data_IF_113119630241
#
_entry.id   IF_113119630241
#
_cell.length_a   1.000
_cell.length_b   1.000
_cell.length_c   1.000
_cell.angle_alpha   90.00
_cell.angle_beta   90.00
_cell.angle_gamma   90.00
#
_symmetry.space_group_name_H-M   'P 1'
#
loop_
_entity.id
_entity.type
_entity.pdbx_description
1 polymer ?
#
# COMPACT_ATOMS: atom_id res chain seq x y z
N UNK A 1 -27.34 9.69 2.47
CA UNK A 1 -26.33 10.07 2.49
C UNK A 1 -24.99 9.13 2.67
N UNK A 2 -23.98 9.55 1.44
CA UNK A 2 -23.38 7.96 1.33
C UNK A 2 -22.35 9.17 1.99
N UNK A 3 -21.83 8.48 3.16
CA UNK A 3 -20.48 8.66 3.93
C UNK A 3 -19.65 8.20 3.23
N UNK A 4 -18.82 9.45 2.14
CA UNK A 4 -17.36 9.31 1.30
C UNK A 4 -16.51 8.76 2.59
N UNK A 5 -16.12 7.62 2.24
CA UNK A 5 -14.54 7.11 3.08
C UNK A 5 -13.66 7.89 2.42
N UNK A 6 -13.66 9.67 3.00
CA UNK A 6 -12.85 10.20 2.87
C UNK A 6 -11.68 10.43 4.29
N UNK A 7 -10.33 10.06 4.39
CA UNK A 7 -9.26 10.62 5.36
C UNK A 7 -9.12 11.55 5.46
N UNK A 8 -8.79 12.60 6.11
CA UNK A 8 -8.13 13.63 6.03
C UNK A 8 -6.74 13.99 5.29
N UNK A 9 -5.88 14.77 4.18
CA UNK A 9 -4.68 14.54 3.68
C UNK A 9 -4.10 14.26 4.67
N UNK A 10 -2.78 13.23 4.33
CA UNK A 10 -1.50 12.84 5.07
C UNK A 10 -0.49 12.75 4.57
N UNK A 11 0.52 12.38 5.05
CA UNK A 11 1.99 12.39 4.95
C UNK A 11 2.51 10.77 4.39
N UNK A 12 3.03 10.93 3.29
CA UNK A 12 3.31 9.42 2.90
C UNK A 12 5.01 9.66 2.89
N UNK A 13 5.70 8.48 3.10
CA UNK A 13 6.88 8.56 2.64
C UNK A 13 7.55 7.18 1.54
N UNK A 14 7.83 7.20 0.73
CA UNK A 14 8.26 6.17 -0.02
C UNK A 14 9.76 6.30 0.05
N UNK A 15 10.62 4.98 -0.10
CA UNK A 15 11.65 4.41 -0.11
C UNK A 15 12.28 3.81 -1.48
N UNK A 16 13.26 4.49 -1.80
CA UNK A 16 13.94 4.21 -3.40
C UNK A 16 15.29 4.56 -3.42
N UNK A 17 15.55 4.30 -4.83
CA UNK A 17 17.08 4.84 -4.50
C UNK A 17 17.18 6.08 -4.97
N UNK A 18 18.25 7.06 -4.78
CA UNK A 18 18.27 8.46 -4.52
C UNK A 18 18.15 8.92 -6.14
N UNK A 19 19.02 8.30 -6.81
CA UNK A 19 19.11 8.99 -8.36
C UNK A 19 17.03 9.03 -8.84
N UNK A 20 16.54 7.90 -8.44
CA UNK A 20 14.60 8.09 -8.59
C UNK A 20 14.43 9.34 -7.64
N UNK A 21 14.40 9.40 -6.40
CA UNK A 21 14.40 11.06 -5.56
C UNK A 21 14.68 11.87 -6.54
N UNK A 22 15.62 12.09 -6.89
CA UNK A 22 16.11 13.50 -7.52
C UNK A 22 15.39 13.55 -8.54
N UNK A 23 14.72 12.64 -9.57
CA UNK A 23 14.27 13.05 -10.88
C UNK A 23 12.60 13.04 -10.83
N UNK A 24 12.17 12.89 -9.67
CA UNK A 24 10.87 12.87 -8.67
C UNK A 24 10.83 14.18 -8.37
N UNK A 25 11.78 14.80 -7.44
CA UNK A 25 12.26 16.06 -6.46
C UNK A 25 12.03 17.34 -7.08
N UNK A 26 13.02 16.85 -8.61
CA UNK A 26 12.78 18.07 -9.50
C UNK A 26 12.06 18.13 -10.84
N UNK A 27 10.48 17.74 -10.33
CA UNK A 27 9.39 17.73 -11.29
C UNK A 27 9.84 16.77 -12.68
N UNK A 28 10.91 15.61 -12.69
CA UNK A 28 10.96 15.37 -13.81
C UNK A 28 10.20 13.51 -14.60
N UNK A 29 9.53 13.57 -13.69
CA UNK A 29 9.12 11.77 -13.50
C UNK A 29 7.89 11.69 -11.95
N UNK A 30 7.28 10.51 -12.18
CA UNK A 30 6.80 10.22 -10.71
C UNK A 30 7.36 9.32 -10.22
N UNK A 31 7.16 8.89 -8.91
CA UNK A 31 6.89 7.29 -8.91
C UNK A 31 6.56 5.98 -9.63
N UNK A 32 7.23 5.27 -9.63
CA UNK A 32 6.67 3.94 -10.31
C UNK A 32 4.84 3.31 -9.76
N UNK A 33 4.06 3.77 -10.75
CA UNK A 33 2.89 3.14 -10.01
C UNK A 33 3.58 1.09 -10.24
N UNK A 34 3.15 0.42 -8.93
CA UNK A 34 3.31 -0.86 -9.29
C UNK A 34 2.01 -1.63 -9.51
N UNK A 35 2.01 -2.79 -10.34
CA UNK A 35 0.82 -3.32 -10.64
C UNK A 35 1.29 -5.49 -10.55
N UNK A 36 2.11 -5.49 -9.44
CA UNK A 36 2.49 -6.77 -9.43
C UNK A 36 1.72 -7.23 -8.71
N UNK A 37 1.37 -8.54 -9.07
CA UNK A 37 0.34 -9.64 -8.24
C UNK A 37 0.32 -9.60 -6.82
N UNK A 38 1.49 -9.52 -5.73
CA UNK A 38 1.68 -9.83 -5.02
C UNK A 38 1.43 -8.26 -3.66
N UNK A 39 1.63 -7.39 -4.78
CA UNK A 39 0.97 -6.14 -3.62
C UNK A 39 -0.26 -5.91 -2.85
N UNK A 40 0.15 -5.90 -1.26
CA UNK A 40 -1.10 -5.88 -0.67
C UNK A 40 -2.26 -5.29 -0.93
N UNK A 41 -1.87 -3.94 -1.14
CA UNK A 41 -3.53 -2.99 -1.40
C UNK A 41 -3.76 -2.90 -2.81
N UNK A 42 -3.01 -4.17 -3.43
CA UNK A 42 -3.42 -3.90 -5.00
C UNK A 42 -2.59 -3.17 -5.95
N UNK A 43 -2.91 -2.09 -7.10
CA UNK A 43 -2.02 -1.37 -8.14
C UNK A 43 -1.62 0.13 -7.30
N UNK A 44 -0.40 0.21 -7.47
CA UNK A 44 -0.52 2.00 -6.99
C UNK A 44 0.70 2.34 -6.60
N UNK A 45 0.92 3.42 -6.40
CA UNK A 45 2.27 4.02 -5.97
C UNK A 45 2.04 4.08 -4.31
N UNK A 46 3.14 3.00 -3.41
CA UNK A 46 3.04 3.02 -2.17
C UNK A 46 3.77 3.74 -1.04
N UNK A 47 3.05 4.23 -0.45
CA UNK A 47 3.76 5.20 0.94
C UNK A 47 3.58 4.44 2.23
N UNK A 48 4.36 4.44 2.92
CA UNK A 48 4.62 4.54 4.65
C UNK A 48 3.90 5.20 5.13
N UNK A 49 2.58 5.97 5.50
CA UNK A 49 1.77 6.63 6.21
C UNK A 49 2.72 7.03 7.45
N UNK A 50 3.48 8.74 7.75
CA UNK A 50 3.95 9.14 8.59
C UNK A 50 4.87 8.07 9.70
N UNK A 51 5.45 7.50 8.43
CA UNK A 51 6.70 6.65 9.24
C UNK A 51 7.85 6.48 8.30
N UNK A 52 8.52 7.61 8.34
CA UNK A 52 9.97 7.91 7.49
C UNK A 52 11.29 6.80 7.58
N UNK A 53 10.97 6.12 8.92
CA UNK A 53 11.97 5.10 9.34
C UNK A 53 12.02 3.83 8.91
N UNK A 54 10.37 3.40 8.49
CA UNK A 54 10.05 2.28 7.68
C UNK A 54 10.27 2.38 6.29
N UNK A 55 9.93 3.61 5.88
CA UNK A 55 10.09 3.89 4.00
C UNK A 55 11.79 3.89 4.42
N UNK A 56 12.67 3.88 5.30
CA UNK A 56 14.22 4.46 5.25
C UNK A 56 14.34 2.86 4.99
N UNK A 57 14.04 1.97 6.26
CA UNK A 57 14.09 0.65 6.41
C UNK A 57 13.84 0.00 5.16
N UNK A 58 13.17 0.00 4.22
CA UNK A 58 12.83 -0.27 3.04
C UNK A 58 13.54 -0.02 2.22
N UNK A 59 14.16 1.04 1.94
CA UNK A 59 15.12 1.81 0.88
C UNK A 59 16.22 1.16 1.11
N UNK A 60 16.74 0.98 2.66
CA UNK A 60 18.06 0.07 2.72
C UNK A 60 18.51 -1.11 2.13
N UNK A 61 17.04 -1.99 2.36
CA UNK A 61 16.92 -3.39 1.87
C UNK A 61 16.77 -3.91 0.35
N UNK A 62 16.35 -2.62 -0.29
CA UNK A 62 16.28 -2.95 -1.56
C UNK A 62 16.18 -2.04 -2.56
N UNK A 63 16.94 -0.94 -2.09
CA UNK A 63 18.00 0.10 -3.08
C UNK A 63 19.14 -0.87 -3.35
N UNK A 64 19.57 -0.66 -4.95
CA UNK A 64 20.72 -1.12 -5.72
C UNK A 64 21.58 -0.34 -5.31
N UNK A 65 21.38 0.92 -5.21
CA UNK A 65 22.79 1.14 -5.08
C UNK A 65 22.58 2.28 -3.73
N UNK A 66 21.89 3.71 -3.90
CA UNK A 66 22.22 4.55 -2.72
C UNK A 66 20.84 4.56 -2.29
N UNK A 67 20.40 4.22 -0.91
CA UNK A 67 19.15 4.33 -0.18
C UNK A 67 18.71 5.81 -0.26
N UNK A 68 17.53 6.20 -0.46
CA UNK A 68 17.05 7.50 -0.34
C UNK A 68 15.17 7.50 0.14
N UNK A 69 15.13 8.40 0.64
CA UNK A 69 13.25 8.69 1.10
C UNK A 69 12.30 9.96 0.36
N UNK A 70 11.47 9.95 -0.56
CA UNK A 70 10.64 10.70 -0.80
C UNK A 70 9.75 10.80 0.09
N UNK A 71 8.94 12.20 0.44
CA UNK A 71 8.13 12.53 1.09
C UNK A 71 6.90 12.96 0.51
N UNK A 72 5.82 12.50 0.69
CA UNK A 72 4.59 13.09 -0.46
C UNK A 72 3.25 13.86 0.96
N UNK A 73 2.68 15.09 0.20
CA UNK A 73 1.34 14.89 1.08
C UNK A 73 0.42 14.43 -0.31
N UNK A 74 -0.43 13.49 0.16
CA UNK A 74 -1.60 12.57 -0.31
C UNK A 74 -2.91 13.41 0.33
N UNK A 75 -3.77 13.57 -0.67
CA UNK A 75 -5.04 13.93 -0.52
C UNK A 75 -5.78 12.25 -0.98
N UNK A 76 -6.39 11.93 -0.16
CA UNK A 76 -7.00 10.28 -0.12
C UNK A 76 -8.05 9.79 -1.48
N UNK A 77 -8.52 11.51 -1.47
CA UNK A 77 -9.96 11.01 -2.28
C UNK A 77 -11.28 10.15 -2.02
N UNK A 78 -11.27 9.25 -2.52
CA UNK A 78 -12.31 8.19 -2.42
C UNK A 78 -11.74 6.91 -1.70
N UNK A 79 -11.38 7.33 -0.89
CA UNK A 79 -10.09 5.84 0.02
C UNK A 79 -11.35 4.42 0.41
N UNK A 80 -9.97 3.37 -0.38
CA UNK A 80 -11.08 2.22 0.48
C UNK A 80 -9.99 1.89 1.28
N UNK A 81 -10.57 2.57 2.69
CA UNK A 81 -10.16 2.65 4.17
C UNK A 81 -10.30 1.16 4.30
N UNK A 82 -9.35 -0.22 4.52
CA UNK A 82 -9.21 -1.28 5.51
C UNK A 82 -9.80 -1.13 6.74
N UNK A 83 -9.42 -0.52 7.69
CA UNK A 83 -9.72 -0.10 9.21
C UNK A 83 -11.52 0.60 9.46
N UNK A 84 -11.46 0.65 7.91
CA UNK A 84 -13.50 1.19 8.12
C UNK A 84 -14.38 -0.09 8.39
N UNK A 85 -15.25 -0.25 9.48
CA UNK A 85 -16.09 -1.20 9.34
C UNK A 85 -16.60 -1.55 8.35
N UNK A 86 -17.23 -0.48 7.24
CA UNK A 86 -18.31 -0.59 6.12
C UNK A 86 -17.76 -1.40 4.89
N UNK A 87 -15.86 -1.35 5.23
CA UNK A 87 -15.03 -2.08 3.98
C UNK A 87 -15.50 -3.54 3.96
N UNK A 88 -15.83 -4.29 5.14
CA UNK A 88 -15.70 -5.55 5.55
C UNK A 88 -16.38 -6.00 4.33
N UNK A 89 -17.88 -5.49 4.18
CA UNK A 89 -18.81 -5.99 3.42
C UNK A 89 -18.41 -6.02 1.64
N UNK A 90 -17.54 -4.88 1.65
CA UNK A 90 -17.42 -4.96 -0.05
C UNK A 90 -16.10 -5.78 -0.61
N UNK A 91 -15.29 -6.24 0.68
CA UNK A 91 -14.70 -7.09 0.10
C UNK A 91 -14.69 -8.56 0.46
N UNK A 92 -15.28 -8.70 0.89
CA UNK A 92 -16.38 -10.28 1.20
C UNK A 92 -16.83 -10.81 0.14
N UNK A 93 -17.93 -9.90 -0.74
CA UNK A 93 -18.32 -9.76 -2.25
C UNK A 93 -17.29 -9.66 -3.17
N UNK A 94 -16.00 -9.10 -2.57
CA UNK A 94 -14.59 -9.11 -4.20
C UNK A 94 -14.26 -10.72 -3.83
N UNK A 95 -14.65 -11.23 -2.81
CA UNK A 95 -13.82 -12.74 -2.68
C UNK A 95 -14.71 -13.34 -3.21
N UNK A 96 -15.92 -13.05 -2.84
CA UNK A 96 -16.90 -14.47 -3.50
C UNK A 96 -16.79 -14.44 -4.62
N UNK A 97 -17.18 -13.05 -5.52
CA UNK A 97 -16.81 -12.99 -6.83
C UNK A 97 -15.62 -13.61 -7.64
N UNK A 98 -14.15 -13.56 -6.65
CA UNK A 98 -13.20 -13.96 -7.35
C UNK A 98 -12.71 -15.36 -7.37
N UNK A 99 -13.51 -16.49 -6.19
CA UNK A 99 -13.72 -17.27 -5.98
C UNK A 99 -14.60 -18.22 -7.42
N UNK A 100 -15.63 -17.59 -7.22
CA UNK A 100 -16.39 -17.79 -8.44
C UNK A 100 -16.14 -18.24 -9.76
N UNK A 101 -15.34 -16.72 -10.07
CA UNK A 101 -14.85 -16.37 -11.27
C UNK A 101 -13.26 -17.67 -11.03
N UNK A 102 -12.48 -18.21 -10.52
CA UNK A 102 -11.19 -18.96 -10.55
C UNK A 102 -12.06 -20.19 -10.44
N UNK A 103 -13.56 -21.10 -9.44
CA UNK A 103 -13.80 -22.06 -9.81
C UNK A 103 -14.16 -22.25 -11.57
N UNK A 104 -14.89 -21.28 -12.51
CA UNK A 104 -15.19 -21.56 -13.93
C UNK A 104 -14.06 -21.94 -14.68
N UNK A 105 -12.64 -21.07 -14.63
CA UNK A 105 -12.18 -21.34 -14.99
C UNK A 105 -11.40 -22.26 -14.87
N UNK A 106 -11.41 -23.36 -13.46
CA UNK A 106 -10.63 -23.97 -13.44
C UNK A 106 -9.42 -24.33 -12.50
N UNK A 107 -9.36 -23.09 -12.41
CA UNK A 107 -8.07 -22.36 -11.56
C UNK A 107 -8.13 -22.40 -9.87
N UNK A 108 -7.15 -22.70 -9.11
CA UNK A 108 -6.84 -22.34 -7.66
C UNK A 108 -6.69 -20.91 -7.36
N UNK A 109 -7.35 -20.70 -6.25
CA UNK A 109 -6.99 -19.26 -6.04
C UNK A 109 -5.86 -19.03 -5.70
N UNK A 110 -5.32 -18.00 -5.64
CA UNK A 110 -4.16 -17.72 -5.45
C UNK A 110 -4.05 -17.48 -4.07
N UNK A 111 -2.66 -17.67 -3.28
CA UNK A 111 -2.93 -17.86 -1.73
C UNK A 111 -1.71 -16.61 -1.07
N UNK A 112 -1.86 -16.49 0.00
CA UNK A 112 -1.05 -15.62 1.12
C UNK A 112 -0.05 -15.87 1.40
N UNK A 113 1.07 -15.58 1.77
CA UNK A 113 1.98 -16.82 1.80
C UNK A 113 3.10 -15.83 3.19
N UNK A 114 3.46 -16.18 4.26
CA UNK A 114 3.84 -15.41 5.71
C UNK A 114 5.21 -15.44 5.17
N UNK A 115 6.15 -16.35 4.96
CA UNK A 115 7.26 -16.45 4.05
C UNK A 115 7.12 -17.40 2.77
N UNK A 116 8.12 -16.27 1.72
CA UNK A 116 8.77 -17.29 0.98
C UNK A 116 10.08 -16.95 -0.11
N UNK A 117 11.21 -18.62 0.60
CA UNK A 117 11.97 -17.75 0.31
C UNK A 117 13.35 -16.98 1.24
N UNK A 118 12.47 -16.78 2.55
CA UNK A 118 13.58 -15.82 3.27
C UNK A 118 13.00 -14.54 2.75
N UNK A 119 12.58 -14.17 1.48
CA UNK A 119 11.50 -12.68 1.00
C UNK A 119 10.36 -12.78 2.05
N UNK A 120 9.73 -11.17 2.11
CA UNK A 120 8.79 -11.27 3.02
C UNK A 120 7.57 -11.61 2.18
N UNK A 121 6.50 -11.19 2.93
CA UNK A 121 4.84 -11.77 2.75
C UNK A 121 4.76 -11.15 1.65
N UNK A 122 3.95 -12.24 0.58
CA UNK A 122 3.52 -12.15 -0.57
C UNK A 122 2.66 -12.09 -0.58
N UNK A 123 1.22 -11.38 -0.27
CA UNK A 123 -0.24 -10.99 -0.51
C UNK A 123 -1.29 -10.97 -1.45
N UNK A 124 -1.00 -12.14 -2.44
CA UNK A 124 -1.59 -12.44 -3.66
C UNK A 124 -2.80 -12.29 -3.57
N UNK A 125 -3.70 -13.14 -2.90
CA UNK A 125 -4.92 -12.85 -2.17
C UNK A 125 -5.61 -11.74 -2.14
N UNK A 126 -4.72 -11.46 -1.13
CA UNK A 126 -5.51 -9.75 -0.81
C UNK A 126 -5.78 -8.75 -2.15
N UNK A 127 -4.01 -9.14 -2.75
CA UNK A 127 -4.28 -8.20 -4.28
C UNK A 127 -5.01 -7.97 -4.58
N UNK A 128 -5.10 -9.68 -5.24
CA UNK A 128 -6.49 -10.40 -6.19
C UNK A 128 -7.92 -9.70 -5.89
N UNK A 129 -8.34 -9.82 -4.26
CA UNK A 129 -9.65 -9.13 -3.86
C UNK A 129 -9.43 -7.52 -3.80
N UNK A 130 -8.66 -7.33 -3.69
CA UNK A 130 -8.80 -5.37 -4.04
C UNK A 130 -9.06 -5.38 -5.50
N UNK A 131 -8.18 -5.86 -6.11
CA UNK A 131 -8.35 -5.68 -7.68
C UNK A 131 -9.80 -6.10 -8.15
N UNK A 132 -10.09 -7.38 -7.52
CA UNK A 132 -11.44 -7.37 -7.97
C UNK A 132 -12.75 -7.01 -7.10
N UNK A 133 -12.94 -6.08 -6.16
CA UNK A 133 -13.25 -4.49 -5.42
C UNK A 133 -13.05 -3.74 -6.18
N UNK A 134 -12.12 -3.31 -7.06
CA UNK A 134 -12.25 -2.41 -7.92
C UNK A 134 -12.71 -2.48 -9.41
N UNK A 135 -12.46 -3.75 -10.00
CA UNK A 135 -13.24 -4.68 -11.39
C UNK A 135 -15.01 -4.18 -10.86
N UNK A 136 -15.36 -4.73 -9.62
CA UNK A 136 -17.03 -4.84 -9.49
C UNK A 136 -17.48 -3.50 -9.50
N UNK A 137 -16.90 -2.40 -9.02
CA UNK A 137 -17.36 -1.18 -8.40
C UNK A 137 -17.48 -0.51 -9.98
N UNK A 138 -16.49 -0.67 -10.91
CA UNK A 138 -16.57 -0.30 -12.52
C UNK A 138 -17.82 -1.12 -12.93
N UNK A 139 -17.96 -2.34 -13.04
CA UNK A 139 -18.78 -3.02 -13.63
C UNK A 139 -20.48 -2.55 -13.08
N UNK A 140 -20.52 -1.93 -11.86
CA UNK A 140 -21.19 -1.22 -11.52
C UNK A 140 -21.72 -0.01 -11.81
N UNK A 141 -20.67 0.56 -12.43
CA UNK A 141 -20.77 2.34 -12.44
C UNK A 141 -20.60 2.86 -11.34
N UNK A 142 -19.96 2.37 -10.15
CA UNK A 142 -19.76 3.33 -9.10
C UNK A 142 -18.63 3.93 -9.08
N UNK A 143 -18.07 5.26 -8.31
CA UNK A 143 -16.22 5.85 -8.82
C UNK A 143 -15.77 4.70 -8.13
N UNK A 144 -14.19 5.18 -8.49
CA UNK A 144 -13.08 4.13 -8.59
C UNK A 144 -12.78 4.74 -6.96
N UNK A 145 -11.78 4.02 -6.57
CA UNK A 145 -11.25 4.54 -5.29
C UNK A 145 -9.61 4.83 -5.91
N UNK A 146 -9.72 6.24 -5.44
CA UNK A 146 -8.38 6.83 -5.76
C UNK A 146 -6.88 6.14 -5.04
N UNK A 147 -6.95 5.84 -3.72
CA UNK A 147 -6.21 4.94 -2.82
C UNK A 147 -7.11 3.84 -1.73
N UNK A 148 -5.78 3.24 -1.10
CA UNK A 148 -6.55 2.16 -0.51
C UNK A 148 -5.49 2.29 0.64
N UNK A 149 -6.14 2.48 2.11
CA UNK A 149 -5.31 2.44 3.36
C UNK A 149 -5.48 1.52 4.17
N UNK A 150 -4.10 0.54 4.56
CA UNK A 150 -4.43 -0.02 6.23
C UNK A 150 -3.65 -0.06 6.52
N UNK A 151 -3.76 -0.78 7.90
CA UNK A 151 -2.49 -1.59 9.05
C UNK A 151 -2.07 -2.76 8.62
N UNK A 152 -0.99 -2.77 7.94
CA UNK A 152 -0.23 -4.28 7.86
C UNK A 152 0.77 -4.56 9.40
N UNK A 153 -0.20 -5.81 9.64
CA UNK A 153 0.80 -6.47 10.90
C UNK A 153 1.46 -6.97 10.53
N UNK A 154 2.99 -6.78 10.60
CA UNK A 154 4.51 -7.06 10.04
C UNK A 154 5.16 -7.31 11.28
N UNK A 155 6.77 -8.25 11.23
CA UNK A 155 6.92 -9.16 11.75
C UNK A 155 6.40 -10.53 13.20
N UNK A 156 7.55 -10.68 13.88
CA UNK A 156 7.11 -11.32 15.18
C UNK A 156 6.19 -10.65 16.07
N UNK A 157 5.94 -11.16 17.27
CA UNK A 157 5.34 -10.54 18.36
C UNK A 157 6.28 -10.14 18.90
N UNK A 158 6.12 -8.48 19.32
CA UNK A 158 6.82 -7.68 19.99
C UNK A 158 7.78 -8.56 20.93
N UNK A 159 6.85 -9.21 22.25
CA UNK A 159 7.39 -9.75 23.14
C UNK A 159 7.01 -11.17 23.32
N UNK A 160 6.78 -12.09 24.15
CA UNK A 160 6.09 -12.80 24.50
C UNK A 160 4.89 -12.85 24.89
N UNK A 161 3.48 -13.49 24.03
CA UNK A 161 2.16 -13.56 24.01
C UNK A 161 1.68 -12.49 23.55
N UNK A 162 2.69 -11.22 22.70
CA UNK A 162 2.03 -10.15 22.41
C UNK A 162 1.27 -10.31 21.17
N UNK A 163 -0.03 -9.18 21.14
CA UNK A 163 -0.86 -8.94 19.42
C UNK A 163 0.22 -8.01 19.30
N UNK A 164 1.00 -7.07 19.40
CA UNK A 164 1.58 -6.02 18.81
C UNK A 164 2.89 -7.05 18.08
N UNK A 165 3.16 -6.39 16.80
CA UNK A 165 3.98 -6.81 16.11
C UNK A 165 5.46 -5.59 15.61
N UNK A 166 6.57 -6.12 15.34
CA UNK A 166 7.93 -5.20 15.34
C UNK A 166 7.69 -4.52 14.27
N UNK A 167 7.04 -4.73 13.86
CA UNK A 167 7.08 -3.73 12.32
C UNK A 167 5.41 -3.76 11.91
N UNK A 168 4.74 -3.69 13.24
CA UNK A 168 3.39 -2.76 12.62
C UNK A 168 3.11 -1.24 12.18
N UNK A 169 3.02 -0.75 11.03
CA UNK A 169 2.54 -0.20 10.28
C UNK A 169 1.66 0.45 9.23
N UNK A 170 1.55 1.61 8.98
CA UNK A 170 -0.09 1.82 8.13
C UNK A 170 0.65 2.03 6.76
N UNK A 171 0.10 1.37 5.58
CA UNK A 171 0.44 1.28 4.12
C UNK A 171 -0.56 2.23 3.39
N UNK A 172 -0.23 3.24 2.49
CA UNK A 172 -1.37 3.63 1.55
C UNK A 172 -0.54 3.30 0.22
N UNK A 173 -1.46 2.51 -0.77
CA UNK A 173 -1.42 2.42 -2.13
C UNK A 173 -2.34 3.56 -3.17
N UNK A 174 -1.72 4.56 -3.39
CA UNK A 174 -2.28 5.61 -4.41
C UNK A 174 -2.12 5.29 -6.32
N UNK A 175 -3.50 4.99 -5.88
CA UNK A 175 -4.18 4.68 -7.58
C UNK A 175 -4.35 5.48 -8.78
N UNK A 176 -4.90 6.84 -8.18
CA UNK A 176 -4.60 8.07 -8.77
C UNK A 176 -3.65 8.95 -8.60
N UNK A 177 -2.76 9.09 -9.12
CA UNK A 177 -2.14 10.41 -9.18
C UNK A 177 -2.04 11.02 -8.69
N UNK A 178 -3.24 11.72 -9.10
CA UNK A 178 -3.83 13.24 -8.71
C UNK A 178 -4.20 13.15 -6.88
N UNK A 179 -3.88 12.09 -6.51
CA UNK A 179 -4.30 12.35 -4.90
C UNK A 179 -2.85 12.52 -4.23
N UNK A 180 -1.85 12.78 -4.93
CA UNK A 180 -0.24 12.82 -4.81
C UNK A 180 -0.88 14.54 -4.83
N UNK A 181 -0.62 15.16 -4.05
CA UNK A 181 -1.08 17.01 -4.20
C UNK A 181 1.18 17.41 -4.35
N UNK A 182 1.38 16.98 -3.82
CA UNK A 182 3.15 16.89 -4.25
C UNK A 182 4.16 15.99 -3.50
N UNK A 183 5.35 16.39 -4.23
CA UNK A 183 6.64 15.63 -3.32
C UNK A 183 7.85 16.65 -2.79
N UNK A 184 8.27 15.87 -1.43
CA UNK A 184 9.71 17.17 -0.81
C UNK A 184 10.20 16.15 -0.10
N UNK A 185 11.61 16.82 -0.28
CA UNK A 185 12.56 16.27 0.29
C UNK A 185 12.30 16.17 2.10
N UNK A 186 11.99 14.92 2.80
CA UNK A 186 11.89 15.10 4.30
C UNK A 186 13.32 15.39 4.78
N UNK A 187 13.33 16.70 5.47
CA UNK A 187 14.27 15.91 6.34
C UNK A 187 15.04 15.12 6.89
N UNK A 188 16.51 15.08 6.67
CA UNK A 188 16.79 13.49 7.41
C UNK A 188 16.92 13.74 8.48
N UNK A 189 15.72 13.10 9.54
CA UNK A 189 15.74 12.86 10.88
C UNK A 189 16.89 12.23 10.92
N UNK A 190 18.01 13.27 11.47
CA UNK A 190 19.60 12.83 12.10
C UNK A 190 19.16 11.96 12.93
N UNK A 191 19.73 10.55 12.80
CA UNK A 191 19.41 9.51 13.65
C UNK A 191 20.65 9.99 14.22
N UNK A 192 20.59 10.81 15.58
CA UNK A 192 21.44 11.03 16.88
C UNK A 192 21.51 9.48 17.24
N UNK A 193 23.06 9.45 16.41
CA UNK A 193 23.59 8.04 17.05
C UNK A 193 24.11 8.75 18.12
N UNK A 194 23.57 7.81 19.93
CA UNK A 194 23.90 8.05 20.72
C UNK A 194 23.45 6.99 21.79
#
# INVERSE_FOLDING_TARGET
>A
MQSGYKLSPLVGYHGCDKAVAEKVLSGQAHLNHSENEYDWLGDGIYFWVDSYERAWEWAKMRSKKKPYVVGAFIDPGLCLNLTDYGVTSELKTAYQFLKETYAQISEDLPTNAVMQHGKPMTRKLDCAVIKAAHQLRQDVGKPSFDTVYGVFEEGAALYPGSALKEHTHVQIAVRNQQSIIGYFRPEQLISSTT
#
